data_IF_978619676740
#
_entry.id   IF_978619676740
#
_cell.length_a   1.000
_cell.length_b   1.000
_cell.length_c   1.000
_cell.angle_alpha   90.00
_cell.angle_beta   90.00
_cell.angle_gamma   90.00
#
_symmetry.space_group_name_H-M   'P 1'
#
loop_
_entity.id
_entity.type
_entity.pdbx_description
1 polymer ?
#
# COMPACT_ATOMS: atom_id res chain seq x y z
N UNK A 1 69.50 -25.45 -31.44
CA UNK A 1 69.06 -25.13 -30.33
C UNK A 1 67.89 -23.86 -31.21
N UNK A 2 66.90 -24.66 -31.14
CA UNK A 2 65.70 -23.62 -31.02
C UNK A 2 64.88 -24.12 -29.31
N UNK A 3 64.63 -22.86 -28.37
CA UNK A 3 63.47 -23.41 -27.46
C UNK A 3 61.80 -23.61 -27.79
N UNK A 4 61.43 -24.71 -27.95
CA UNK A 4 59.62 -24.75 -27.68
C UNK A 4 58.84 -23.66 -26.58
N UNK A 5 58.32 -22.83 -27.01
CA UNK A 5 57.38 -22.33 -26.27
C UNK A 5 56.15 -22.54 -26.06
N UNK A 6 55.86 -23.08 -24.73
CA UNK A 6 54.82 -24.30 -24.63
C UNK A 6 53.63 -22.75 -24.81
N UNK A 7 51.94 -23.32 -25.64
CA UNK A 7 50.91 -22.54 -25.54
C UNK A 7 50.13 -23.02 -24.77
N UNK A 8 50.09 -21.71 -23.54
CA UNK A 8 48.73 -21.73 -22.51
C UNK A 8 47.79 -21.91 -23.08
N UNK A 9 47.21 -22.84 -22.70
CA UNK A 9 45.56 -23.06 -23.07
C UNK A 9 45.09 -21.68 -22.04
N UNK A 10 44.24 -20.51 -23.10
CA UNK A 10 43.56 -20.08 -22.24
C UNK A 10 42.19 -20.40 -22.17
N UNK A 11 41.73 -20.95 -20.57
CA UNK A 11 40.46 -21.38 -20.37
C UNK A 11 39.37 -20.50 -20.67
N UNK A 12 38.35 -20.50 -21.37
CA UNK A 12 37.21 -19.58 -22.00
C UNK A 12 36.58 -19.94 -20.35
N UNK A 13 36.39 -18.24 -20.06
CA UNK A 13 35.24 -18.54 -18.81
C UNK A 13 33.78 -19.10 -18.74
N UNK A 14 33.83 -20.06 -17.86
CA UNK A 14 32.28 -20.48 -17.47
C UNK A 14 31.15 -19.79 -17.78
N UNK A 15 30.39 -19.93 -18.99
CA UNK A 15 29.16 -19.14 -18.60
C UNK A 15 28.50 -19.75 -17.51
N UNK A 16 28.17 -18.18 -16.66
CA UNK A 16 27.83 -18.61 -15.51
C UNK A 16 26.44 -18.92 -16.19
N UNK A 17 26.08 -20.23 -15.61
CA UNK A 17 24.29 -20.57 -15.97
C UNK A 17 23.55 -19.32 -15.15
N UNK A 18 22.24 -19.34 -16.65
CA UNK A 18 21.22 -18.34 -16.02
C UNK A 18 20.93 -18.35 -14.71
N UNK A 19 20.75 -17.54 -13.61
CA UNK A 19 20.12 -17.46 -12.18
C UNK A 19 18.98 -17.39 -13.11
N UNK A 20 18.02 -18.31 -12.94
CA UNK A 20 16.42 -18.75 -13.08
C UNK A 20 15.92 -17.29 -12.84
N UNK A 21 15.52 -16.40 -12.88
CA UNK A 21 14.71 -15.34 -12.77
C UNK A 21 13.25 -15.59 -11.90
N UNK A 22 13.18 -16.34 -10.74
CA UNK A 22 12.63 -16.90 -9.76
C UNK A 22 11.10 -15.74 -9.77
N UNK A 23 9.95 -15.57 -10.94
CA UNK A 23 9.11 -14.77 -11.19
C UNK A 23 8.51 -15.18 -10.20
N UNK A 24 8.04 -14.04 -8.85
CA UNK A 24 7.09 -13.73 -7.91
C UNK A 24 6.12 -13.32 -8.26
N UNK A 25 4.91 -14.02 -8.31
CA UNK A 25 3.18 -13.77 -8.63
C UNK A 25 3.22 -12.32 -7.76
N UNK A 26 3.08 -11.14 -8.17
CA UNK A 26 2.78 -10.09 -7.31
C UNK A 26 1.18 -9.69 -7.36
N UNK A 27 0.55 -9.24 -5.72
CA UNK A 27 -0.92 -8.66 -5.89
C UNK A 27 -0.75 -6.96 -5.43
N UNK A 28 -1.51 -6.89 -6.07
CA UNK A 28 -1.74 -5.53 -5.63
C UNK A 28 -3.01 -5.25 -5.28
N UNK A 29 -3.35 -4.55 -3.60
CA UNK A 29 -4.15 -4.53 -3.04
C UNK A 29 -4.92 -2.94 -3.02
N UNK A 30 -3.67 -2.38 -2.95
CA UNK A 30 -4.48 -0.72 -2.74
C UNK A 30 -4.29 0.00 -4.20
N UNK A 31 -5.81 0.67 -3.88
CA UNK A 31 -6.70 0.83 -4.72
C UNK A 31 -7.41 -0.09 -5.64
N UNK A 32 -6.89 -0.84 -6.17
CA UNK A 32 -7.98 -2.09 -6.83
C UNK A 32 -7.28 -3.67 -6.36
N UNK A 33 -7.59 -4.71 -7.00
CA UNK A 33 -7.53 -6.08 -6.57
C UNK A 33 -6.44 -6.68 -7.88
N UNK A 34 -5.53 -6.48 -7.89
CA UNK A 34 -5.11 -7.02 -9.30
C UNK A 34 -3.73 -8.05 -8.51
N UNK A 35 -3.69 -9.25 -9.52
CA UNK A 35 -2.79 -10.60 -9.48
C UNK A 35 -2.05 -10.14 -10.54
N UNK A 36 -0.80 -10.26 -10.72
CA UNK A 36 0.02 -10.58 -11.96
C UNK A 36 0.73 -11.74 -11.34
N UNK A 37 1.15 -12.45 -12.94
CA UNK A 37 1.88 -13.27 -13.15
C UNK A 37 3.35 -12.99 -12.40
N UNK A 38 3.98 -12.10 -12.69
CA UNK A 38 5.25 -11.26 -12.20
C UNK A 38 5.27 -10.50 -11.68
N UNK A 39 6.03 -9.82 -10.87
CA UNK A 39 6.31 -8.00 -10.76
C UNK A 39 6.90 -7.45 -11.91
N UNK A 40 7.44 -8.12 -12.86
CA UNK A 40 7.72 -7.16 -14.07
C UNK A 40 6.66 -6.42 -14.71
N UNK A 41 6.94 -5.14 -15.70
CA UNK A 41 5.45 -4.48 -15.98
C UNK A 41 4.71 -5.02 -17.06
N UNK A 42 5.67 -5.73 -17.70
CA UNK A 42 4.85 -6.69 -18.81
C UNK A 42 3.96 -7.53 -18.72
N UNK A 43 4.03 -8.32 -16.82
CA UNK A 43 3.31 -9.56 -16.42
C UNK A 43 1.52 -9.44 -16.71
N UNK A 44 1.63 -10.70 -17.34
CA UNK A 44 0.02 -11.12 -17.62
C UNK A 44 -0.80 -10.56 -16.37
N UNK A 45 -2.07 -9.92 -16.20
CA UNK A 45 -2.91 -9.71 -15.51
C UNK A 45 -3.53 -10.96 -15.48
N UNK A 46 -3.79 -11.52 -13.69
CA UNK A 46 -5.82 -12.23 -13.63
C UNK A 46 -6.55 -11.65 -14.19
N UNK A 47 -7.15 -12.44 -15.69
CA UNK A 47 -8.81 -12.02 -15.04
C UNK A 47 -9.72 -12.68 -14.46
N UNK A 48 -10.51 -12.44 -13.66
CA UNK A 48 -11.46 -13.15 -12.79
C UNK A 48 -12.87 -13.02 -13.60
N UNK A 49 -12.83 -14.22 -13.21
CA UNK A 49 -14.19 -14.99 -13.65
C UNK A 49 -15.72 -14.65 -13.52
N UNK A 50 -15.95 -14.13 -12.26
CA UNK A 50 -16.70 -13.64 -11.54
C UNK A 50 -16.23 -12.65 -11.04
N UNK A 51 -16.45 -11.27 -9.80
CA UNK A 51 -16.70 -10.44 -9.28
C UNK A 51 -16.74 -11.53 -7.69
N UNK A 52 -17.59 -12.24 -7.83
CA UNK A 52 -17.91 -13.24 -6.27
C UNK A 52 -16.49 -14.04 -6.14
N UNK A 53 -15.58 -14.71 -7.03
CA UNK A 53 -14.69 -15.06 -7.13
C UNK A 53 -13.45 -13.99 -6.56
N UNK A 54 -13.44 -13.13 -6.76
CA UNK A 54 -12.04 -11.52 -7.09
C UNK A 54 -12.70 -11.86 -5.20
N UNK A 55 -14.34 -11.58 -4.75
CA UNK A 55 -14.21 -11.11 -3.62
C UNK A 55 -14.06 -12.01 -2.80
N UNK A 56 -14.25 -13.36 -2.97
CA UNK A 56 -13.67 -14.32 -2.12
C UNK A 56 -12.16 -14.31 -1.51
N UNK A 57 -11.61 -14.29 -3.23
CA UNK A 57 -10.18 -14.59 -2.31
C UNK A 57 -9.94 -13.06 -2.16
N UNK A 58 -10.11 -11.94 -2.08
CA UNK A 58 -9.75 -10.69 -1.38
C UNK A 58 -10.22 -11.23 0.04
N UNK A 59 -11.35 -11.42 0.40
CA UNK A 59 -11.57 -11.66 1.72
C UNK A 59 -10.46 -13.23 2.62
N UNK A 60 -10.48 -14.09 1.83
CA UNK A 60 -9.59 -15.14 2.43
C UNK A 60 -8.09 -14.41 2.64
N UNK A 61 -7.78 -13.51 1.45
CA UNK A 61 -6.47 -13.00 2.05
C UNK A 61 -6.43 -12.06 2.83
N UNK A 62 -7.44 -11.02 2.68
CA UNK A 62 -7.44 -10.22 3.91
C UNK A 62 -7.17 -11.12 5.81
N UNK A 63 -8.03 -12.14 5.71
CA UNK A 63 -8.45 -12.97 6.96
C UNK A 63 -6.79 -14.28 6.31
N UNK A 64 -5.52 -14.22 5.68
CA UNK A 64 -4.68 -14.87 5.10
C UNK A 64 -4.13 -15.80 6.58
N UNK A 65 -3.37 -16.62 6.22
CA UNK A 65 -3.44 -17.74 7.42
C UNK A 65 -4.69 -18.30 8.65
N UNK A 66 -5.32 -17.51 8.36
CA UNK A 66 -6.86 -17.50 9.51
C UNK A 66 -8.17 -19.00 8.85
N UNK A 67 -8.36 -19.88 9.98
CA UNK A 67 -9.17 -19.97 9.51
C UNK A 67 -11.10 -19.12 9.53
N UNK A 68 -11.55 -19.07 8.36
CA UNK A 68 -12.60 -18.40 8.27
C UNK A 68 -13.94 -19.65 7.93
N UNK A 69 -14.49 -19.60 8.92
CA UNK A 69 -15.87 -20.85 8.83
C UNK A 69 -16.72 -20.00 7.32
N UNK A 70 -17.48 -21.06 7.00
CA UNK A 70 -18.16 -21.18 5.81
C UNK A 70 -19.61 -20.38 6.13
N UNK A 71 -20.37 -21.00 6.92
CA UNK A 71 -21.19 -19.48 7.61
C UNK A 71 -20.82 -18.05 7.26
N UNK A 72 -19.59 -17.66 7.95
CA UNK A 72 -19.10 -16.42 8.07
C UNK A 72 -18.74 -16.12 6.83
N UNK A 73 -18.21 -17.10 5.79
CA UNK A 73 -18.14 -16.62 3.97
C UNK A 73 -19.48 -16.47 3.60
N UNK A 74 -20.71 -17.09 3.60
CA UNK A 74 -22.01 -16.91 3.09
C UNK A 74 -22.79 -15.95 3.84
N UNK A 75 -22.55 -15.27 4.93
CA UNK A 75 -22.90 -14.27 5.27
C UNK A 75 -22.23 -12.41 5.18
N UNK A 76 -21.48 -13.01 5.03
CA UNK A 76 -19.97 -11.72 4.41
C UNK A 76 -20.48 -11.51 2.40
N UNK A 77 -20.44 -12.41 2.15
CA UNK A 77 -20.70 -12.54 0.52
C UNK A 77 -21.19 -12.82 -0.27
N UNK A 78 -22.90 -13.42 0.40
CA UNK A 78 -23.65 -13.69 -0.37
C UNK A 78 -24.99 -14.08 0.45
N UNK A 79 -25.42 -13.22 1.32
CA UNK A 79 -25.99 -12.55 2.40
C UNK A 79 -27.64 -12.58 1.41
N UNK A 80 -27.41 -11.65 0.33
CA UNK A 80 -28.51 -11.55 -0.38
C UNK A 80 -29.49 -12.81 -1.44
N UNK A 81 -28.59 -14.25 -1.14
CA UNK A 81 -29.01 -15.07 -1.84
C UNK A 81 -29.22 -16.22 -1.09
N UNK A 82 -30.36 -17.64 -1.92
CA UNK A 82 -30.36 -18.47 -0.91
C UNK A 82 -29.69 -19.19 -0.13
N UNK A 83 -29.26 -20.01 0.71
CA UNK A 83 -28.08 -20.34 1.50
C UNK A 83 -27.92 -21.50 0.26
N UNK A 84 -28.48 -22.76 -0.27
CA UNK A 84 -28.12 -23.58 -1.61
C UNK A 84 -27.70 -22.48 -2.31
N UNK A 85 -27.85 -21.61 -3.15
CA UNK A 85 -27.43 -21.12 -4.30
C UNK A 85 -25.96 -20.53 -3.68
N UNK A 86 -25.92 -19.57 -2.24
CA UNK A 86 -24.40 -19.33 -1.86
C UNK A 86 -23.62 -20.64 -1.44
N UNK A 87 -24.32 -21.78 -1.62
CA UNK A 87 -22.99 -22.59 -1.27
C UNK A 87 -22.35 -23.06 -2.62
N UNK A 88 -23.66 -23.29 -3.83
CA UNK A 88 -22.96 -23.46 -4.91
C UNK A 88 -21.96 -22.29 -5.67
N UNK A 89 -22.36 -20.89 -5.24
CA UNK A 89 -21.43 -19.77 -5.66
C UNK A 89 -19.86 -20.00 -5.09
N UNK A 90 -20.09 -19.99 -3.47
CA UNK A 90 -18.64 -20.46 -2.94
C UNK A 90 -18.41 -21.93 -3.47
N UNK A 91 -18.52 -22.83 -3.59
CA UNK A 91 -17.98 -24.33 -3.92
C UNK A 91 -17.25 -23.82 -5.38
N UNK A 92 -18.07 -23.21 -6.16
CA UNK A 92 -17.54 -22.52 -7.60
C UNK A 92 -15.98 -21.45 -8.04
N UNK A 93 -16.48 -20.50 -6.66
CA UNK A 93 -15.88 -19.21 -6.25
C UNK A 93 -14.32 -20.29 -5.92
N UNK A 94 -14.22 -21.00 -5.14
CA UNK A 94 -13.05 -21.67 -4.53
C UNK A 94 -12.19 -23.13 -4.99
N UNK A 95 -13.08 -23.43 -6.24
CA UNK A 95 -12.09 -23.94 -7.27
C UNK A 95 -11.72 -22.99 -8.62
N UNK A 96 -12.14 -21.64 -8.37
CA UNK A 96 -11.67 -21.14 -9.35
C UNK A 96 -10.50 -20.55 -8.63
N UNK A 97 -10.11 -19.96 -7.57
CA UNK A 97 -9.30 -19.46 -6.66
C UNK A 97 -7.94 -20.66 -6.91
N UNK A 98 -8.21 -22.15 -6.37
CA UNK A 98 -7.28 -23.48 -7.04
C UNK A 98 -7.15 -23.51 -7.91
N UNK A 99 -7.83 -23.09 -9.00
CA UNK A 99 -7.32 -23.21 -10.18
C UNK A 99 -6.43 -22.29 -10.47
N UNK A 100 -6.40 -20.41 -10.12
CA UNK A 100 -5.32 -19.86 -10.40
C UNK A 100 -3.89 -19.80 -10.27
N UNK A 101 -4.28 -20.46 -8.35
CA UNK A 101 -3.00 -21.22 -7.35
C UNK A 101 -2.40 -21.89 -8.32
N UNK A 102 -2.56 -23.15 -8.98
CA UNK A 102 -2.46 -24.40 -9.80
C UNK A 102 -1.45 -23.79 -11.22
N UNK A 103 -2.66 -23.00 -11.88
CA UNK A 103 -1.96 -22.85 -13.04
C UNK A 103 -0.87 -21.29 -13.23
N UNK A 104 -0.71 -20.52 -12.09
CA UNK A 104 0.11 -19.69 -11.90
C UNK A 104 1.70 -19.89 -11.43
N UNK A 105 1.31 -21.20 -10.79
CA UNK A 105 2.82 -21.98 -9.66
C UNK A 105 2.50 -21.70 -8.84
N UNK A 106 1.72 -20.60 -8.00
CA UNK A 106 1.72 -20.59 -6.67
C UNK A 106 2.09 -21.39 -5.75
N UNK A 107 2.73 -21.09 -4.55
CA UNK A 107 3.16 -22.63 -3.88
C UNK A 107 2.06 -22.19 -2.80
N UNK A 108 1.10 -21.12 -2.66
CA UNK A 108 -0.40 -20.82 -1.92
C UNK A 108 -1.38 -22.18 -1.71
N UNK A 109 -2.03 -22.14 -1.12
CA UNK A 109 -2.68 -23.43 -0.66
C UNK A 109 -4.35 -22.66 -0.23
N UNK A 110 -5.38 -23.29 -1.24
CA UNK A 110 -6.62 -23.29 -0.29
C UNK A 110 -7.06 -24.18 0.08
N UNK A 111 -6.75 -24.06 1.96
CA UNK A 111 -6.85 -25.18 2.35
C UNK A 111 -9.07 -25.07 2.94
N UNK A 112 -9.27 -26.55 3.15
CA UNK A 112 -10.52 -27.00 3.98
C UNK A 112 -10.40 -27.88 4.82
N UNK A 113 -10.94 -27.72 6.04
CA UNK A 113 -10.92 -28.70 7.22
C UNK A 113 -12.40 -27.96 8.19
N UNK A 114 -13.11 -29.18 8.47
CA UNK A 114 -13.92 -28.77 9.77
C UNK A 114 -15.59 -27.58 9.51
N UNK A 115 -15.58 -27.62 7.93
CA UNK A 115 -16.64 -26.70 7.25
C UNK A 115 -15.84 -24.80 7.73
N UNK A 116 -14.54 -24.74 7.12
CA UNK A 116 -13.48 -23.69 7.31
C UNK A 116 -12.79 -23.79 5.84
N UNK A 117 -12.39 -22.56 5.73
CA UNK A 117 -11.32 -22.37 4.79
C UNK A 117 -10.27 -21.52 5.33
N UNK A 118 -9.27 -21.62 5.04
CA UNK A 118 -7.72 -20.93 5.18
C UNK A 118 -7.21 -20.73 3.98
N UNK A 119 -6.71 -19.18 3.41
CA UNK A 119 -5.83 -19.24 2.21
C UNK A 119 -3.88 -18.61 3.00
N UNK A 120 -3.17 -19.68 2.57
CA UNK A 120 -1.69 -20.03 2.67
C UNK A 120 -0.89 -19.26 1.31
N UNK A 121 -1.28 -17.22 1.17
CA UNK A 121 -0.69 -17.10 -0.31
C UNK A 121 0.47 -17.38 -0.35
N UNK A 122 1.46 -18.07 0.11
CA UNK A 122 3.02 -18.48 -0.38
C UNK A 122 3.95 -17.93 -0.52
N UNK A 123 4.14 -17.80 -1.90
CA UNK A 123 4.86 -16.94 -2.73
C UNK A 123 4.70 -15.77 -3.59
N UNK A 124 3.38 -15.28 -3.04
CA UNK A 124 2.65 -14.08 -3.37
C UNK A 124 3.10 -13.24 -2.78
N UNK A 125 4.02 -12.05 -3.77
CA UNK A 125 4.21 -10.94 -2.87
C UNK A 125 3.22 -9.79 -3.12
N UNK A 126 2.87 -9.12 -1.93
CA UNK A 126 2.04 -8.17 -1.76
C UNK A 126 2.68 -6.60 -1.52
N UNK A 127 1.46 -5.77 -2.08
CA UNK A 127 1.59 -4.58 -1.92
C UNK A 127 1.38 -4.07 -0.50
N UNK A 128 0.37 -4.55 0.15
CA UNK A 128 -0.11 -3.84 1.55
C UNK A 128 0.69 -4.78 2.61
N UNK A 129 1.43 -6.11 2.39
CA UNK A 129 2.09 -6.82 3.60
C UNK A 129 3.60 -5.77 2.75
N UNK A 130 3.98 -5.99 2.65
CA UNK A 130 4.99 -5.09 2.18
C UNK A 130 5.12 -3.53 2.67
N UNK A 131 4.10 -3.19 2.51
CA UNK A 131 3.88 -1.56 3.32
C UNK A 131 3.83 -1.67 5.07
N UNK A 132 2.82 -2.96 5.29
CA UNK A 132 2.48 -2.95 6.82
C UNK A 132 3.83 -3.30 7.31
N UNK A 133 4.88 -4.11 6.38
CA UNK A 133 6.14 -4.48 6.88
C UNK A 133 6.95 -3.26 7.27
N UNK A 134 7.15 -2.57 6.38
CA UNK A 134 8.13 -0.94 5.80
C UNK A 134 7.60 -0.09 7.13
N UNK A 135 6.35 0.43 7.23
CA UNK A 135 6.12 1.17 8.21
C UNK A 135 6.27 0.90 9.91
N UNK A 136 6.86 -0.72 10.15
CA UNK A 136 7.06 -0.46 11.16
C UNK A 136 8.35 -0.10 12.25
N UNK A 137 8.56 1.06 11.67
CA UNK A 137 9.73 2.17 12.11
C UNK A 137 9.57 2.73 13.67
N UNK A 138 10.41 2.78 14.21
CA UNK A 138 10.51 3.99 15.47
C UNK A 138 10.57 5.15 14.84
N UNK A 139 11.29 5.41 14.25
CA UNK A 139 12.13 6.65 13.24
C UNK A 139 12.48 6.79 12.20
N UNK A 140 12.50 8.11 11.57
CA UNK A 140 12.98 8.05 10.21
C UNK A 140 13.89 8.44 10.34
N UNK A 141 15.13 8.03 9.82
CA UNK A 141 16.39 8.04 9.74
C UNK A 141 17.56 8.20 8.58
N UNK A 142 18.62 8.75 8.63
CA UNK A 142 19.89 8.59 7.43
C UNK A 142 20.01 7.59 6.69
N UNK A 143 19.68 6.34 7.77
CA UNK A 143 19.80 4.87 7.21
C UNK A 143 18.71 4.65 6.38
N UNK A 144 17.17 4.75 6.92
CA UNK A 144 16.31 3.97 6.41
C UNK A 144 15.40 4.90 5.67
N UNK A 145 15.66 6.36 5.36
CA UNK A 145 14.46 7.11 4.53
C UNK A 145 14.22 6.95 3.31
N UNK A 146 15.06 6.21 2.17
CA UNK A 146 15.06 6.08 1.12
C UNK A 146 14.31 4.73 0.92
N UNK A 147 14.42 3.52 1.95
CA UNK A 147 13.43 2.39 2.00
C UNK A 147 12.22 2.95 2.13
N UNK A 148 11.91 4.20 2.92
CA UNK A 148 10.73 4.12 3.18
C UNK A 148 10.20 5.24 2.19
N UNK A 149 10.80 6.00 1.57
CA UNK A 149 10.48 6.47 0.19
C UNK A 149 9.63 5.56 -0.63
N UNK A 150 10.24 4.41 -0.77
CA UNK A 150 10.15 3.18 -2.10
C UNK A 150 8.90 2.97 -1.12
N UNK A 151 8.81 2.40 0.39
CA UNK A 151 7.49 1.83 0.82
C UNK A 151 6.34 2.62 0.89
N UNK A 152 6.89 4.38 0.85
CA UNK A 152 6.03 5.18 0.28
C UNK A 152 4.72 4.96 -0.84
N UNK A 153 5.41 4.71 -2.08
CA UNK A 153 5.09 4.18 -3.54
C UNK A 153 4.14 3.33 -3.55
N UNK A 154 4.37 2.01 -2.92
CA UNK A 154 3.37 1.16 -2.50
C UNK A 154 1.50 1.45 -2.45
N UNK A 155 1.72 2.75 -2.03
CA UNK A 155 0.25 3.28 -1.41
C UNK A 155 -0.49 4.07 -2.43
N UNK A 156 -1.01 3.49 -3.34
CA UNK A 156 -1.53 4.15 -4.57
C UNK A 156 -2.75 4.26 -4.46
N UNK A 157 -3.45 4.18 -3.27
CA UNK A 157 -4.84 4.39 -3.14
C UNK A 157 -5.36 3.69 -1.61
N UNK A 158 -6.15 3.87 -1.07
CA UNK A 158 -7.10 2.87 0.02
C UNK A 158 -7.18 1.53 -0.52
N UNK A 159 -7.19 0.71 0.71
CA UNK A 159 -6.97 -1.26 0.61
C UNK A 159 -8.36 -0.93 0.04
N UNK A 160 -8.09 -1.54 -1.24
CA UNK A 160 -9.10 -2.70 -2.05
C UNK A 160 -10.61 -1.20 -2.75
N UNK A 161 -10.13 0.04 -2.03
CA UNK A 161 -10.89 1.22 -2.83
C UNK A 161 -11.94 1.32 -3.94
N UNK A 162 -11.49 0.83 -5.32
CA UNK A 162 -12.54 0.47 -6.30
C UNK A 162 -13.36 -0.68 -5.97
N UNK A 163 -13.23 -1.54 -4.76
CA UNK A 163 -14.73 -2.42 -4.85
C UNK A 163 -15.50 -2.56 -3.78
N UNK A 164 -15.55 -1.35 -2.95
CA UNK A 164 -16.44 -1.32 -1.79
C UNK A 164 -17.29 -2.15 -0.72
N UNK A 165 -15.74 -2.90 -0.58
CA UNK A 165 -16.14 -3.94 0.11
C UNK A 165 -16.58 -3.45 1.80
N UNK A 166 -17.60 -3.25 2.82
CA UNK A 166 -17.96 -3.09 4.02
C UNK A 166 -16.86 -3.45 4.69
N UNK A 167 -16.54 -4.92 4.68
CA UNK A 167 -15.52 -5.81 5.45
C UNK A 167 -14.11 -4.90 5.33
N UNK A 168 -13.62 -4.87 4.71
CA UNK A 168 -12.31 -3.92 4.07
C UNK A 168 -12.21 -2.98 4.59
N UNK A 169 -13.34 -1.83 5.06
CA UNK A 169 -13.44 -0.34 5.27
C UNK A 169 -12.03 -0.33 6.75
N UNK A 170 -12.29 -1.35 7.69
CA UNK A 170 -11.58 -1.06 9.09
C UNK A 170 -10.24 -0.75 8.74
N UNK A 171 -9.70 -1.96 7.90
CA UNK A 171 -8.45 -2.11 7.42
C UNK A 171 -7.83 -0.96 6.73
N UNK A 172 -8.70 -0.81 6.00
CA UNK A 172 -8.67 0.89 4.76
C UNK A 172 -8.24 1.82 5.55
N UNK A 173 -9.09 2.31 6.91
CA UNK A 173 -8.70 3.14 8.13
C UNK A 173 -7.87 3.01 8.40
N UNK A 174 -7.17 2.18 8.71
CA UNK A 174 -6.15 1.86 9.27
C UNK A 174 -4.37 2.07 8.50
N UNK A 175 -4.26 1.58 7.51
CA UNK A 175 -3.52 1.48 6.36
C UNK A 175 -3.14 3.18 5.74
N UNK A 176 -4.55 3.89 5.85
CA UNK A 176 -4.56 5.47 5.51
C UNK A 176 -3.93 6.18 6.04
N UNK A 177 -4.45 5.70 8.24
CA UNK A 177 -3.64 6.30 9.02
C UNK A 177 -1.76 5.76 9.41
N UNK A 178 -1.58 5.03 8.61
CA UNK A 178 -0.22 4.37 8.68
C UNK A 178 0.69 5.45 7.91
N UNK A 179 -0.18 5.52 6.12
CA UNK A 179 0.30 6.15 5.42
C UNK A 179 0.41 8.03 5.79
N UNK A 180 -0.52 8.35 5.98
CA UNK A 180 -0.59 9.87 6.37
C UNK A 180 0.87 9.50 7.29
N UNK A 181 0.96 9.60 8.25
CA UNK A 181 2.08 9.11 9.28
C UNK A 181 3.04 9.13 8.65
N UNK A 182 3.20 8.22 7.71
CA UNK A 182 4.22 8.24 7.17
C UNK A 182 4.89 9.57 5.93
N UNK A 183 4.08 9.89 5.46
CA UNK A 183 4.20 11.04 4.68
C UNK A 183 4.78 12.22 5.82
N UNK A 184 4.09 12.22 6.63
CA UNK A 184 4.49 13.28 7.71
C UNK A 184 5.70 13.26 8.07
N UNK A 185 6.62 11.94 8.72
CA UNK A 185 7.53 11.79 9.17
C UNK A 185 8.66 12.16 8.56
N UNK A 186 8.00 11.88 6.87
CA UNK A 186 9.25 12.02 6.02
C UNK A 186 9.29 13.75 5.15
N UNK A 187 8.32 14.68 5.70
CA UNK A 187 8.06 15.94 5.48
C UNK A 187 8.70 16.28 6.35
N UNK A 188 8.62 15.95 7.55
CA UNK A 188 9.32 16.31 8.95
C UNK A 188 11.20 16.26 8.71
N UNK A 189 11.66 15.07 8.24
CA UNK A 189 12.65 14.67 7.83
C UNK A 189 13.06 15.58 7.21
N UNK A 190 12.82 15.68 5.74
CA UNK A 190 13.06 16.75 5.05
C UNK A 190 13.12 17.99 5.34
N UNK A 191 12.33 18.62 6.12
CA UNK A 191 12.46 19.81 6.72
C UNK A 191 13.63 20.28 7.33
N UNK A 192 13.49 19.47 8.40
CA UNK A 192 15.17 19.60 9.33
C UNK A 192 16.63 19.04 8.26
N UNK A 193 16.31 18.22 7.41
CA UNK A 193 17.33 18.38 6.06
C UNK A 193 17.58 19.37 5.00
N UNK A 194 17.09 20.86 5.49
CA UNK A 194 16.77 21.49 4.74
C UNK A 194 16.50 21.54 3.12
N UNK A 195 15.79 20.25 3.03
CA UNK A 195 14.91 20.07 1.72
C UNK A 195 13.08 20.55 1.96
N UNK A 196 13.13 21.30 2.28
CA UNK A 196 12.04 22.24 2.58
C UNK A 196 10.57 22.25 1.68
N UNK A 197 11.08 22.50 0.01
CA UNK A 197 10.51 22.12 -1.29
C UNK A 197 9.64 20.67 -1.12
N UNK A 198 10.66 19.74 -1.50
CA UNK A 198 10.43 18.44 -1.29
C UNK A 198 9.02 17.75 -0.35
N UNK A 199 9.77 18.37 1.16
CA UNK A 199 8.55 18.15 2.25
C UNK A 199 7.17 18.77 1.75
N UNK A 200 6.87 20.16 1.20
CA UNK A 200 5.95 20.94 0.81
C UNK A 200 4.89 20.34 -0.01
N UNK A 201 6.15 19.33 -1.28
CA UNK A 201 5.42 18.54 -2.72
C UNK A 201 4.76 17.92 -1.79
N UNK A 202 5.24 16.68 -0.88
CA UNK A 202 4.07 15.62 -0.36
C UNK A 202 3.51 16.21 0.64
N UNK A 203 3.13 17.31 1.22
CA UNK A 203 2.14 17.58 1.89
C UNK A 203 1.30 17.99 1.19
N UNK A 204 1.09 18.61 -0.15
CA UNK A 204 0.66 19.09 -0.88
C UNK A 204 -0.65 18.24 -1.26
N UNK A 205 0.70 17.06 -1.58
CA UNK A 205 -0.63 15.79 -2.30
C UNK A 205 -1.33 15.00 -0.96
N UNK A 206 -1.02 15.62 0.24
CA UNK A 206 -1.36 14.52 0.66
C UNK A 206 -2.64 15.58 1.36
N UNK A 207 -2.35 16.77 1.68
CA UNK A 207 -3.36 17.92 1.63
C UNK A 207 -5.00 17.85 1.03
N UNK A 208 -4.44 17.60 -0.11
CA UNK A 208 -5.60 16.92 -1.66
C UNK A 208 -6.72 15.68 -0.70
N UNK A 209 -5.71 15.11 -0.49
CA UNK A 209 -6.78 14.32 0.09
C UNK A 209 -7.25 13.95 1.36
N UNK A 210 -6.67 14.66 2.33
CA UNK A 210 -7.30 15.22 3.97
C UNK A 210 -7.26 16.35 3.97
N UNK A 211 -8.55 17.30 3.21
CA UNK A 211 -8.70 18.59 3.38
C UNK A 211 -8.70 18.91 4.62
N UNK A 212 -9.28 18.83 5.57
CA UNK A 212 -9.44 19.46 6.72
C UNK A 212 -8.65 19.04 8.11
N UNK A 213 -7.08 18.10 7.97
CA UNK A 213 -6.47 17.73 8.31
C UNK A 213 -5.20 18.88 8.82
N UNK A 214 -5.96 19.38 10.31
CA UNK A 214 -5.46 20.39 11.18
C UNK A 214 -3.89 19.97 11.32
N UNK A 215 -3.62 18.73 11.66
CA UNK A 215 -2.43 18.35 11.63
C UNK A 215 -1.06 18.54 10.68
N UNK A 216 -1.63 18.49 9.42
CA UNK A 216 -0.55 18.95 8.00
C UNK A 216 -0.67 20.18 7.92
N UNK A 217 -1.99 20.91 8.10
CA UNK A 217 -1.80 22.24 7.65
C UNK A 217 -0.74 23.08 8.28
N UNK A 218 -0.63 22.58 9.76
CA UNK A 218 0.29 22.55 11.38
C UNK A 218 1.78 22.39 10.55
N UNK A 219 1.73 20.90 9.66
CA UNK A 219 3.47 20.79 9.65
C UNK A 219 4.01 22.08 8.44
N UNK A 220 2.66 21.92 7.55
CA UNK A 220 2.89 23.00 5.82
C UNK A 220 3.48 24.18 6.78
N UNK A 221 2.48 24.75 7.87
CA UNK A 221 3.43 26.06 8.02
C UNK A 221 4.47 26.21 8.73
N UNK A 222 5.07 24.81 9.38
CA UNK A 222 6.50 25.45 10.03
C UNK A 222 7.37 24.92 8.83
N UNK A 223 7.19 24.39 7.84
CA UNK A 223 8.17 24.25 6.74
C UNK A 223 7.71 25.32 6.23
N UNK A 224 6.92 25.98 5.94
CA UNK A 224 7.16 27.00 5.12
C UNK A 224 8.07 28.42 5.97
N UNK A 225 7.78 28.24 7.69
CA UNK A 225 8.62 29.12 8.30
C UNK A 225 10.20 28.96 7.99
N UNK A 226 10.86 27.30 7.95
CA UNK A 226 11.52 26.77 7.91
C UNK A 226 12.61 27.36 6.45
N UNK A 227 11.65 27.96 5.61
CA UNK A 227 11.74 28.34 4.48
C UNK A 227 11.62 29.84 4.26
N UNK A 228 11.56 30.51 5.16
CA UNK A 228 11.29 31.94 5.52
C UNK A 228 10.14 32.47 4.38
N UNK A 229 9.24 31.44 4.38
CA UNK A 229 8.56 32.07 3.17
C UNK A 229 6.93 32.76 4.11
N UNK A 230 7.05 33.73 5.18
CA UNK A 230 6.06 33.84 5.31
C UNK A 230 4.23 34.45 4.16
N UNK A 231 4.48 34.61 3.11
CA UNK A 231 3.56 34.68 2.52
C UNK A 231 2.63 33.44 2.23
N UNK A 232 3.26 32.37 1.83
CA UNK A 232 2.84 31.62 1.62
C UNK A 232 2.11 30.70 2.86
N UNK A 233 3.04 30.95 4.24
CA UNK A 233 1.84 30.69 5.85
C UNK A 233 0.53 31.46 5.53
N UNK A 234 0.77 32.66 5.27
CA UNK A 234 -0.81 33.86 5.19
C UNK A 234 -1.60 33.10 4.42
N UNK A 235 -1.56 32.97 3.32
CA UNK A 235 -2.52 32.15 2.00
C UNK A 235 -2.68 30.37 2.55
N UNK A 236 -1.93 29.73 2.68
CA UNK A 236 -1.91 28.13 3.60
C UNK A 236 -3.03 28.49 4.77
N UNK A 237 -3.28 29.63 5.63
CA UNK A 237 -4.30 29.16 6.81
C UNK A 237 -5.25 30.15 6.35
N UNK A 238 -5.18 30.80 5.53
CA UNK A 238 -6.15 31.74 5.03
C UNK A 238 -7.62 30.70 3.93
N UNK A 239 -6.57 29.91 2.74
CA UNK A 239 -7.54 29.11 2.52
C UNK A 239 -8.25 27.96 3.40
N UNK A 240 -7.10 27.12 4.01
CA UNK A 240 -7.56 25.96 5.14
C UNK A 240 -8.94 26.83 6.02
N UNK A 241 -8.46 27.81 6.87
CA UNK A 241 -9.66 28.54 7.68
C UNK A 241 -11.07 29.04 6.58
N UNK A 242 -10.86 29.32 5.67
CA UNK A 242 -12.37 29.21 4.67
C UNK A 242 -12.66 27.77 3.80
N UNK A 243 -12.23 26.58 3.33
CA UNK A 243 -12.24 25.61 3.63
C UNK A 243 -13.07 24.78 5.01
N UNK A 244 -12.74 25.12 6.00
CA UNK A 244 -13.28 24.36 6.97
C UNK A 244 -14.46 25.12 7.45
N UNK A 245 -14.43 26.26 7.29
CA UNK A 245 -15.54 27.20 7.41
C UNK A 245 -16.60 27.00 6.46
N UNK A 246 -16.44 26.87 5.01
CA UNK A 246 -17.23 27.08 3.96
C UNK A 246 -18.01 25.11 4.47
N UNK A 247 -17.17 24.20 4.52
CA UNK A 247 -17.57 22.92 3.96
C UNK A 247 -18.13 22.46 5.86
N UNK A 248 -17.45 22.66 6.90
CA UNK A 248 -18.13 21.78 8.34
C UNK A 248 -18.64 23.00 9.02
N UNK A 249 -18.30 24.14 8.74
CA UNK A 249 -18.91 25.24 9.66
C UNK A 249 -18.08 25.83 10.71
N UNK A 250 -17.54 25.43 10.94
CA UNK A 250 -16.03 25.25 12.52
C UNK A 250 -14.86 26.26 11.56
N UNK A 251 -14.15 27.14 13.04
CA UNK A 251 -12.72 27.48 12.99
C UNK A 251 -11.60 26.93 12.99
N UNK A 252 -10.22 27.08 12.30
CA UNK A 252 -9.04 26.10 12.98
C UNK A 252 -9.39 26.03 14.32
N UNK A 253 -9.00 24.94 14.76
CA UNK A 253 -8.41 24.65 15.86
C UNK A 253 -7.39 25.56 16.78
N UNK A 254 -7.73 25.47 18.14
CA UNK A 254 -7.02 27.13 18.83
C UNK A 254 -5.36 26.92 18.98
N UNK A 255 -5.18 25.31 18.42
CA UNK A 255 -3.59 25.20 18.32
C UNK A 255 -2.89 25.50 16.94
N UNK A 256 -4.10 25.06 16.10
CA UNK A 256 -3.25 25.54 14.37
C UNK A 256 -3.76 27.38 14.66
N UNK A 257 -4.32 28.12 14.95
CA UNK A 257 -4.52 29.08 15.01
C UNK A 257 -3.27 30.17 16.22
N UNK A 258 -3.01 29.49 16.88
CA UNK A 258 -1.60 29.65 17.37
C UNK A 258 -0.26 29.76 17.14
N UNK A 259 -0.69 28.45 16.61
CA UNK A 259 1.14 28.33 15.73
C UNK A 259 0.64 29.88 14.57
N UNK A 260 -0.26 29.36 13.71
CA UNK A 260 -0.20 30.57 12.50
C UNK A 260 -0.08 32.37 13.19
N UNK A 261 -0.67 32.73 14.35
CA UNK A 261 -0.19 34.11 14.75
C UNK A 261 1.68 33.95 15.36
N UNK A 262 2.27 32.90 16.03
CA UNK A 262 3.73 32.55 16.66
C UNK A 262 4.28 32.97 15.21
N UNK A 263 3.83 31.82 14.34
CA UNK A 263 5.15 32.03 12.99
C UNK A 263 4.97 33.45 11.71
N UNK A 264 3.98 34.23 12.15
CA UNK A 264 3.50 35.86 11.18
C UNK A 264 3.66 36.62 12.25
N UNK A 265 3.91 36.57 14.20
CA UNK A 265 3.87 37.72 14.24
C UNK A 265 5.67 38.22 14.50
N UNK A 266 6.32 37.57 13.63
CA UNK A 266 8.05 37.97 13.42
C UNK A 266 8.34 38.50 12.06
#
# INVERSE_FOLDING_TARGET
>A
MPEMAAAAEVKEPVSNAAEDDIQLPGLLTFKHLDIYRSLKPEATKHKWRTTKSQELFAFLFHHRGEWVSKEILLDKLWADVTLEKGLTHLHTSVYQIRKLLKEWSMTGKLEYNMNRYRLLPGNLVSDVEQFEQGVGYAEVTSTNVEELREIKLLYRGDYLEEHDYPWAQSKARELRRKYIRLVMDLAEWNMKHGRGKDAIEQLLDLQEREPYAEEICRLMMRVYASMGDGSAILQLYSSFAKTLLEDLGHQPEPETSRLFQELTAK
#
